data_IF_981798814467
#
_entry.id   IF_981798814467
#
_cell.length_a   1.000
_cell.length_b   1.000
_cell.length_c   1.000
_cell.angle_alpha   90.00
_cell.angle_beta   90.00
_cell.angle_gamma   90.00
#
_symmetry.space_group_name_H-M   'P 1'
#
loop_
_entity.id
_entity.type
_entity.pdbx_description
1 polymer ?
#
# COMPACT_ATOMS: atom_id res chain seq x y z
N UNK A 1 10.68 -6.94 -7.33
CA UNK A 1 9.11 -6.82 -7.86
C UNK A 1 8.80 -5.83 -7.46
N UNK A 2 7.90 -5.36 -8.43
CA UNK A 2 6.68 -4.01 -8.44
C UNK A 2 5.71 -4.24 -7.84
N UNK A 3 5.21 -4.02 -6.79
CA UNK A 3 3.91 -4.32 -6.32
C UNK A 3 2.45 -3.83 -7.69
N UNK A 4 1.72 -4.42 -7.68
CA UNK A 4 0.35 -4.02 -8.86
C UNK A 4 -0.28 -3.16 -7.63
N UNK A 5 -1.08 -2.32 -8.01
CA UNK A 5 -2.43 -1.69 -7.62
C UNK A 5 -2.93 -2.00 -6.33
N UNK A 6 -3.26 -3.42 -7.15
CA UNK A 6 -4.47 -4.55 -7.05
C UNK A 6 -3.75 -4.65 -5.41
N UNK A 7 -2.54 -5.63 -5.79
CA UNK A 7 -1.22 -5.74 -4.63
C UNK A 7 -1.51 -5.31 -3.61
N UNK A 8 -1.05 -3.77 -3.30
CA UNK A 8 -1.08 -2.47 -2.48
C UNK A 8 -2.14 -2.12 -1.88
N UNK A 9 -3.62 -1.88 -2.22
CA UNK A 9 -4.94 -1.82 -1.75
C UNK A 9 -4.77 -3.63 -1.18
N UNK A 10 -4.98 -4.68 -1.45
CA UNK A 10 -4.90 -5.87 -0.47
C UNK A 10 -4.11 -6.03 0.53
N UNK A 11 -3.04 -5.53 0.39
CA UNK A 11 -1.91 -5.51 1.79
C UNK A 11 -3.00 -4.68 2.32
N UNK A 12 -2.73 -3.45 2.44
CA UNK A 12 -3.57 -2.56 2.89
C UNK A 12 -4.80 -3.14 4.24
N UNK A 13 -5.65 -3.41 3.30
CA UNK A 13 -6.66 -3.98 4.15
C UNK A 13 -6.83 -5.02 4.69
N UNK A 14 -5.29 -6.05 4.30
CA UNK A 14 -5.12 -7.31 5.13
C UNK A 14 -4.22 -6.62 6.09
N UNK A 15 -3.91 -5.69 6.17
CA UNK A 15 -3.22 -5.05 7.32
C UNK A 15 -3.86 -4.40 8.42
N UNK A 16 -5.47 -4.14 7.86
CA UNK A 16 -6.19 -3.34 8.63
C UNK A 16 -7.19 -4.49 9.91
N UNK A 17 -7.07 -5.93 9.02
CA UNK A 17 -7.86 -7.19 9.44
C UNK A 17 -6.73 -8.00 10.44
N UNK A 18 -5.64 -6.95 10.68
CA UNK A 18 -4.67 -7.12 11.76
C UNK A 18 -3.68 -8.65 11.48
N UNK A 19 -3.42 -8.66 10.00
CA UNK A 19 -2.15 -9.69 9.66
C UNK A 19 -0.82 -8.72 9.79
N UNK A 20 0.14 -9.76 9.98
CA UNK A 20 1.77 -9.37 10.56
C UNK A 20 1.95 -8.73 8.99
N UNK A 21 3.39 -7.83 9.70
CA UNK A 21 4.10 -7.66 7.80
C UNK A 21 5.19 -8.73 7.59
N UNK A 22 5.14 -9.49 8.50
CA UNK A 22 6.22 -10.56 8.35
C UNK A 22 5.19 -11.82 6.96
N UNK A 23 4.27 -12.02 7.97
CA UNK A 23 3.27 -13.18 6.89
C UNK A 23 2.81 -12.29 5.40
N UNK A 24 2.62 -11.08 5.24
CA UNK A 24 2.64 -10.07 4.03
C UNK A 24 3.74 -10.37 3.13
N UNK A 25 5.18 -10.22 3.80
CA UNK A 25 6.35 -10.05 3.27
C UNK A 25 6.67 -11.31 2.68
N UNK A 26 6.27 -12.33 3.17
CA UNK A 26 6.51 -13.44 2.41
C UNK A 26 6.15 -13.86 1.52
N UNK A 27 4.34 -13.58 1.81
CA UNK A 27 2.76 -13.98 0.58
C UNK A 27 3.36 -13.20 -0.18
N UNK A 28 3.90 -11.81 -0.40
CA UNK A 28 3.63 -11.49 -1.52
C UNK A 28 5.37 -10.88 -1.98
N UNK A 29 6.42 -11.26 -1.39
CA UNK A 29 7.60 -11.48 -2.31
C UNK A 29 8.36 -9.75 -1.72
N UNK A 30 8.11 -9.46 -0.76
CA UNK A 30 8.44 -7.59 -0.37
C UNK A 30 9.06 -7.69 0.53
N UNK A 31 10.07 -6.67 0.89
CA UNK A 31 10.84 -6.33 2.47
C UNK A 31 9.32 -5.41 2.95
N UNK A 32 9.72 -5.83 4.50
CA UNK A 32 8.61 -5.64 5.49
C UNK A 32 9.23 -4.13 5.32
N UNK A 33 10.45 -3.22 5.44
CA UNK A 33 10.04 -2.28 5.47
C UNK A 33 9.60 -1.44 3.70
N UNK A 34 9.41 -1.95 3.01
CA UNK A 34 8.81 -1.42 1.51
C UNK A 34 7.17 -1.84 2.12
N UNK A 35 6.72 -2.31 2.67
CA UNK A 35 5.45 -2.50 3.44
C UNK A 35 5.29 -1.35 4.12
N UNK A 36 6.22 -1.14 5.14
CA UNK A 36 5.94 -0.08 6.12
C UNK A 36 6.03 1.66 5.52
N UNK A 37 6.85 1.62 4.52
CA UNK A 37 7.20 2.90 3.51
C UNK A 37 5.76 2.84 3.11
N UNK A 38 5.01 2.16 2.10
CA UNK A 38 3.96 1.89 1.46
C UNK A 38 2.59 2.24 2.42
N UNK A 39 2.19 2.01 4.30
CA UNK A 39 1.20 1.83 4.69
C UNK A 39 1.86 3.56 5.32
N UNK A 40 2.43 3.68 5.10
CA UNK A 40 2.84 5.38 5.56
C UNK A 40 2.29 6.50 4.95
N UNK A 41 2.20 6.05 3.55
CA UNK A 41 2.16 6.61 2.31
C UNK A 41 0.58 6.91 2.21
N UNK A 42 0.53 5.86 2.95
CA UNK A 42 -1.29 5.65 2.44
C UNK A 42 -2.10 6.19 3.40
N UNK A 43 -1.20 6.17 4.79
CA UNK A 43 -2.23 6.45 5.98
C UNK A 43 -2.09 8.22 5.99
N UNK A 44 -0.67 8.45 5.04
CA UNK A 44 -0.90 9.90 5.35
C UNK A 44 -1.16 10.65 3.90
N UNK A 45 -1.62 10.22 2.60
CA UNK A 45 -2.28 10.92 1.35
C UNK A 45 -3.69 10.10 0.83
N UNK A 46 -3.80 9.31 1.43
CA UNK A 46 -4.70 7.92 1.39
C UNK A 46 -4.67 7.11 0.30
N UNK A 47 -5.53 6.09 0.11
CA UNK A 47 -4.82 4.91 -0.71
C UNK A 47 -5.04 5.57 -2.39
N UNK A 48 -5.81 6.60 -2.64
CA UNK A 48 -5.66 7.14 -3.60
C UNK A 48 -3.78 6.98 -4.48
N UNK A 49 -2.54 7.50 -3.48
CA UNK A 49 -1.22 7.43 -3.59
C UNK A 49 -1.06 6.47 -3.81
N UNK A 50 -1.22 5.23 -3.94
CA UNK A 50 -0.86 3.86 -4.16
C UNK A 50 -1.03 3.88 -5.94
N UNK A 51 -2.34 4.27 -6.52
CA UNK A 51 -2.77 4.17 -7.70
C UNK A 51 -1.71 4.90 -8.37
N UNK A 52 -0.67 4.15 -9.16
CA UNK A 52 0.02 4.28 -10.30
C UNK A 52 -0.58 4.56 -11.69
N UNK A 53 -0.47 5.67 -12.07
CA UNK A 53 -1.33 6.01 -13.96
C UNK A 53 -2.46 7.10 -13.37
N UNK A 54 -2.83 7.36 -12.91
CA UNK A 54 -3.97 8.46 -12.49
C UNK A 54 -3.45 9.99 -12.38
N UNK A 55 -2.89 10.79 -12.54
CA UNK A 55 -2.56 12.30 -12.22
C UNK A 55 -4.04 12.66 -11.28
N UNK A 56 -3.64 12.01 -9.64
CA UNK A 56 -5.22 12.95 -8.79
C UNK A 56 -4.69 14.36 -8.72
N UNK A 57 -5.69 15.07 -9.51
CA UNK A 57 -6.03 16.65 -9.36
C UNK A 57 -6.23 16.58 -8.29
N UNK A 58 -5.54 17.20 -7.35
CA UNK A 58 -6.12 17.64 -5.86
C UNK A 58 -6.73 18.90 -6.44
N UNK A 59 -8.17 18.73 -6.42
CA UNK A 59 -9.01 19.68 -6.26
C UNK A 59 -9.62 19.80 -4.53
N UNK A 60 -8.91 20.75 -3.94
CA UNK A 60 -8.87 21.42 -2.58
C UNK A 60 -10.54 21.61 -2.83
N UNK A 61 -11.58 21.82 -1.88
CA UNK A 61 -12.44 22.20 -1.96
C UNK A 61 -12.34 22.97 -1.02
#
# INVERSE_FOLDING_TARGET
MKLSYEDKVQIYELIKQGLSFDQLSKRFRVDVSGLMYMIRLIDRYGIAIVQTGRIIIILQI
#
